data_IF_017594420740
#
_entry.id   IF_017594420740
#
_cell.length_a   1.000
_cell.length_b   1.000
_cell.length_c   1.000
_cell.angle_alpha   90.00
_cell.angle_beta   90.00
_cell.angle_gamma   90.00
#
_symmetry.space_group_name_H-M   'P 1'
#
loop_
_entity.id
_entity.type
_entity.pdbx_description
1 polymer ?
#
# COMPACT_ATOMS: atom_id res chain seq x y z
N UNK A 1 9.99 -22.72 -31.19
CA UNK A 1 9.96 -21.28 -30.24
C UNK A 1 8.46 -21.34 -29.44
N UNK A 2 7.35 -21.60 -30.63
CA UNK A 2 5.70 -21.84 -29.82
C UNK A 2 5.96 -23.23 -29.38
N UNK A 3 6.34 -24.33 -29.51
CA UNK A 3 6.69 -25.59 -28.61
C UNK A 3 6.85 -25.28 -27.43
N UNK A 4 8.04 -24.77 -27.21
CA UNK A 4 8.52 -24.99 -25.49
C UNK A 4 8.01 -24.01 -24.87
N UNK A 5 6.89 -22.87 -25.13
CA UNK A 5 5.89 -21.96 -24.39
C UNK A 5 4.66 -22.97 -24.33
N UNK A 6 4.44 -23.62 -25.18
CA UNK A 6 2.93 -24.80 -24.41
C UNK A 6 3.66 -25.54 -23.98
N UNK A 7 4.76 -25.66 -24.10
CA UNK A 7 5.85 -27.09 -22.71
C UNK A 7 5.80 -26.83 -21.28
N UNK A 8 5.56 -25.12 -21.45
CA UNK A 8 6.12 -24.57 -20.06
C UNK A 8 4.57 -24.55 -19.16
N UNK A 9 3.23 -24.15 -20.21
CA UNK A 9 2.51 -23.90 -20.02
C UNK A 9 1.27 -25.15 -19.60
N UNK A 10 1.54 -26.21 -20.03
CA UNK A 10 1.71 -27.63 -19.57
C UNK A 10 2.14 -28.24 -18.72
N UNK A 11 3.27 -28.08 -18.02
CA UNK A 11 4.16 -28.18 -17.10
C UNK A 11 3.65 -27.44 -16.00
N UNK A 12 3.14 -25.69 -15.80
CA UNK A 12 2.49 -25.30 -14.88
C UNK A 12 1.40 -26.12 -14.54
N UNK A 13 0.15 -26.46 -15.83
CA UNK A 13 -1.26 -26.79 -15.35
C UNK A 13 -1.02 -27.96 -14.74
N UNK A 14 0.08 -28.76 -14.86
CA UNK A 14 0.01 -29.91 -14.22
C UNK A 14 0.75 -30.44 -13.15
N UNK A 15 1.25 -28.80 -12.33
CA UNK A 15 1.72 -28.81 -11.01
C UNK A 15 0.55 -28.58 -10.22
N UNK A 16 0.46 -29.78 -9.36
CA UNK A 16 -0.64 -30.15 -8.50
C UNK A 16 -1.04 -28.61 -7.17
N UNK A 17 0.41 -28.43 -7.10
CA UNK A 17 0.78 -27.72 -5.38
C UNK A 17 1.78 -26.69 -6.27
N UNK A 18 1.19 -25.24 -6.55
CA UNK A 18 2.34 -24.53 -6.92
C UNK A 18 2.95 -24.00 -5.84
N UNK A 19 4.26 -23.38 -5.57
CA UNK A 19 4.54 -23.22 -4.40
C UNK A 19 5.89 -21.72 -5.39
N UNK A 20 6.58 -21.11 -3.96
CA UNK A 20 7.41 -19.58 -4.15
C UNK A 20 8.02 -19.70 -5.24
N UNK A 21 8.98 -20.93 -5.28
CA UNK A 21 9.83 -20.90 -6.79
C UNK A 21 9.08 -20.67 -8.05
N UNK A 22 7.57 -21.38 -8.11
CA UNK A 22 6.72 -21.15 -9.53
C UNK A 22 6.32 -19.61 -9.41
N UNK A 23 6.23 -18.89 -8.51
CA UNK A 23 5.67 -17.43 -9.13
C UNK A 23 6.52 -16.89 -9.67
N UNK A 24 8.20 -17.09 -9.81
CA UNK A 24 9.22 -16.27 -10.34
C UNK A 24 9.21 -16.85 -11.64
N UNK A 25 8.97 -18.04 -12.10
CA UNK A 25 8.47 -18.54 -13.16
C UNK A 25 7.24 -18.05 -13.73
N UNK A 26 5.90 -17.80 -13.27
CA UNK A 26 5.29 -17.75 -14.06
C UNK A 26 4.96 -15.95 -14.23
N UNK A 27 5.92 -14.79 -13.35
CA UNK A 27 6.51 -13.92 -13.44
C UNK A 27 7.68 -13.82 -14.79
N UNK A 28 8.24 -14.37 -15.03
CA UNK A 28 9.26 -14.48 -16.44
C UNK A 28 8.57 -15.08 -17.25
N UNK A 29 7.34 -15.43 -17.48
CA UNK A 29 6.56 -16.08 -18.63
C UNK A 29 5.80 -14.99 -18.95
N UNK A 30 4.73 -14.65 -18.00
CA UNK A 30 3.85 -13.30 -18.83
C UNK A 30 5.12 -11.99 -19.49
N UNK A 31 6.22 -11.77 -18.49
CA UNK A 31 7.47 -10.44 -19.31
C UNK A 31 7.54 -11.53 -20.80
N UNK A 32 7.65 -12.58 -20.91
CA UNK A 32 7.78 -12.85 -22.31
C UNK A 32 7.08 -12.89 -23.53
N UNK A 33 5.67 -13.42 -22.73
CA UNK A 33 4.01 -13.08 -23.59
C UNK A 33 3.30 -12.12 -23.86
N UNK A 34 4.05 -11.00 -23.17
CA UNK A 34 3.21 -9.13 -22.92
C UNK A 34 2.78 -8.87 -24.38
N UNK A 35 3.80 -9.31 -25.42
CA UNK A 35 3.38 -8.60 -26.80
C UNK A 35 3.56 -9.99 -27.81
N UNK A 36 3.48 -11.09 -27.37
CA UNK A 36 3.53 -12.17 -28.37
C UNK A 36 2.17 -13.15 -28.76
N UNK A 37 1.91 -13.47 -27.47
CA UNK A 37 0.50 -14.46 -27.25
C UNK A 37 -0.80 -13.91 -26.36
N UNK A 38 -1.69 -13.34 -27.03
CA UNK A 38 -2.56 -12.98 -25.98
C UNK A 38 -3.65 -13.74 -25.14
N UNK A 39 -3.44 -14.70 -25.63
CA UNK A 39 -4.74 -15.99 -25.19
C UNK A 39 -3.98 -16.21 -24.33
N UNK A 40 -2.75 -16.95 -24.28
CA UNK A 40 -1.65 -17.42 -23.42
C UNK A 40 -1.47 -16.56 -22.15
N UNK A 41 -1.13 -15.39 -22.42
CA UNK A 41 -0.80 -14.58 -21.46
C UNK A 41 -1.88 -14.78 -20.17
N UNK A 42 -3.41 -14.12 -20.76
CA UNK A 42 -4.31 -14.30 -20.36
C UNK A 42 -4.37 -15.68 -19.31
N UNK A 43 -4.19 -16.57 -19.39
CA UNK A 43 -4.32 -17.95 -19.02
C UNK A 43 -3.12 -17.61 -17.70
N UNK A 44 -2.22 -17.79 -18.05
CA UNK A 44 -0.72 -17.40 -17.39
C UNK A 44 -1.03 -16.39 -16.15
N UNK A 45 -1.43 -15.08 -16.45
CA UNK A 45 -1.77 -13.94 -15.71
C UNK A 45 -2.59 -14.26 -14.42
N UNK A 46 -3.86 -15.02 -14.98
CA UNK A 46 -5.00 -15.77 -14.19
C UNK A 46 -4.45 -16.69 -13.31
N UNK A 47 -3.55 -17.83 -13.79
CA UNK A 47 -2.61 -18.85 -12.47
C UNK A 47 -2.23 -17.99 -11.69
N UNK A 48 -1.18 -16.76 -11.84
CA UNK A 48 -0.39 -15.96 -11.08
C UNK A 48 -0.82 -15.03 -10.53
N UNK A 49 -2.04 -14.61 -10.48
CA UNK A 49 -2.65 -13.63 -9.51
C UNK A 49 -3.30 -15.10 -8.62
N UNK A 50 -3.95 -15.96 -9.46
CA UNK A 50 -4.51 -16.76 -7.82
C UNK A 50 -3.15 -17.37 -6.68
N UNK A 51 -2.01 -17.65 -7.74
CA UNK A 51 -1.34 -18.58 -6.99
C UNK A 51 -0.79 -17.28 -5.90
N UNK A 52 -0.44 -15.92 -6.44
CA UNK A 52 0.27 -15.16 -5.57
C UNK A 52 -0.55 -14.67 -3.86
N UNK A 53 -1.96 -14.77 -4.86
CA UNK A 53 -3.25 -14.53 -3.31
C UNK A 53 -2.74 -15.41 -2.50
N UNK A 54 -2.95 -16.91 -2.93
CA UNK A 54 -2.98 -17.98 -2.02
C UNK A 54 -1.29 -18.15 -1.29
N UNK A 55 -0.02 -17.72 -1.55
CA UNK A 55 1.03 -18.54 -1.49
C UNK A 55 1.98 -17.09 -0.95
N UNK A 56 1.37 -15.60 -1.76
CA UNK A 56 2.06 -14.57 -0.32
C UNK A 56 1.00 -13.78 0.15
N UNK A 57 -0.08 -13.84 0.24
CA UNK A 57 -1.04 -13.30 0.77
C UNK A 57 -1.82 -14.12 2.05
N UNK A 58 -2.25 -15.59 1.82
CA UNK A 58 -2.34 -16.34 2.49
C UNK A 58 -1.63 -17.11 3.41
N UNK A 59 -0.69 -17.09 3.24
CA UNK A 59 0.46 -18.06 3.45
C UNK A 59 0.35 -17.60 5.36
N UNK A 60 0.71 -18.56 6.38
CA UNK A 60 0.77 -18.63 7.61
C UNK A 60 2.45 -18.38 8.19
N UNK A 61 3.06 -18.18 7.36
CA UNK A 61 4.82 -17.90 7.39
C UNK A 61 4.86 -16.96 6.82
N UNK A 62 5.69 -15.57 7.30
CA UNK A 62 6.34 -14.28 6.75
C UNK A 62 6.70 -15.18 5.45
N UNK A 63 6.26 -14.25 4.10
CA UNK A 63 7.12 -14.59 3.02
C UNK A 63 8.85 -14.23 3.01
N UNK A 64 9.31 -15.19 2.29
CA UNK A 64 11.05 -14.01 2.12
C UNK A 64 10.91 -12.63 1.36
N UNK A 65 11.81 -12.08 1.35
CA UNK A 65 11.80 -10.96 0.57
C UNK A 65 12.48 -11.15 -1.17
N UNK A 66 13.12 -12.57 -1.15
CA UNK A 66 13.85 -13.37 -2.39
C UNK A 66 12.14 -13.61 -3.08
N UNK A 67 11.42 -14.37 -2.43
CA UNK A 67 9.66 -14.57 -2.90
C UNK A 67 8.89 -12.71 -3.34
N UNK A 68 9.16 -12.07 -3.21
CA UNK A 68 8.42 -11.01 -3.29
C UNK A 68 8.93 -10.47 -4.59
N UNK A 69 10.20 -9.98 -4.93
CA UNK A 69 10.88 -9.54 -5.89
C UNK A 69 10.42 -9.64 -7.36
N UNK A 70 10.51 -11.40 -7.51
CA UNK A 70 9.81 -12.18 -8.42
C UNK A 70 8.47 -11.48 -9.45
N UNK A 71 7.64 -11.37 -7.92
CA UNK A 71 6.29 -11.34 -8.70
C UNK A 71 5.56 -9.79 -9.12
N UNK A 72 6.76 -9.44 -9.59
CA UNK A 72 6.00 -7.92 -10.04
C UNK A 72 5.36 -7.70 -11.37
N UNK A 73 5.93 -8.72 -12.25
CA UNK A 73 5.55 -9.28 -13.52
C UNK A 73 3.96 -9.52 -13.55
N UNK A 74 3.61 -10.25 -12.41
CA UNK A 74 2.05 -10.83 -12.12
C UNK A 74 1.71 -9.59 -11.28
N UNK A 75 2.30 -8.87 -10.30
CA UNK A 75 1.50 -7.72 -9.92
C UNK A 75 0.81 -6.79 -11.27
N UNK A 76 1.81 -6.49 -11.92
CA UNK A 76 1.92 -5.22 -12.92
C UNK A 76 0.54 -5.96 -13.69
N UNK A 77 0.85 -6.84 -13.85
CA UNK A 77 -0.28 -7.63 -15.35
C UNK A 77 -1.75 -7.72 -14.24
N UNK A 78 -1.70 -7.15 -13.47
CA UNK A 78 -3.14 -7.63 -12.45
C UNK A 78 -3.84 -6.27 -12.80
N UNK A 79 -5.53 -6.50 -13.54
CA UNK A 79 -6.59 -5.42 -13.41
C UNK A 79 -7.15 -5.34 -12.33
N UNK A 80 -8.00 -4.27 -12.25
CA UNK A 80 -9.04 -3.62 -10.88
C UNK A 80 -10.07 -5.01 -10.49
N UNK A 81 -10.30 -5.98 -11.38
CA UNK A 81 -11.73 -6.44 -11.23
C UNK A 81 -11.10 -7.80 -10.80
N UNK A 82 -10.00 -8.13 -11.20
CA UNK A 82 -8.87 -9.08 -10.59
C UNK A 82 -8.46 -9.06 -9.25
N UNK A 83 -8.12 -7.80 -9.04
CA UNK A 83 -7.63 -7.44 -7.58
C UNK A 83 -8.77 -7.20 -6.92
N UNK A 84 -9.91 -6.63 -6.96
CA UNK A 84 -11.23 -6.07 -6.07
C UNK A 84 -11.95 -7.95 -6.11
N UNK A 85 -11.76 -9.26 -6.79
CA UNK A 85 -12.50 -10.09 -6.41
C UNK A 85 -11.45 -11.54 -5.68
N UNK A 86 -10.30 -11.57 -6.32
CA UNK A 86 -9.04 -12.39 -5.82
C UNK A 86 -8.51 -11.83 -4.95
N UNK A 87 -7.91 -10.85 -5.09
CA UNK A 87 -6.68 -10.60 -4.00
C UNK A 87 -6.80 -9.48 -2.66
N UNK A 88 -7.60 -8.80 -3.14
CA UNK A 88 -8.15 -7.37 -1.86
C UNK A 88 -8.57 -8.00 -0.93
N UNK A 89 -9.51 -9.09 -1.16
CA UNK A 89 -10.05 -9.94 -0.39
C UNK A 89 -9.45 -11.29 0.84
N UNK A 90 -8.56 -11.72 0.22
CA UNK A 90 -7.22 -12.14 1.09
C UNK A 90 -5.94 -11.69 1.63
N UNK A 91 -6.04 -10.36 1.08
CA UNK A 91 -5.24 -9.04 1.77
C UNK A 91 -5.81 -8.45 3.05
N UNK A 92 -7.54 -8.30 2.58
CA UNK A 92 -8.20 -7.82 3.95
C UNK A 92 -7.62 -8.69 5.75
N UNK A 93 -8.37 -10.17 4.84
CA UNK A 93 -8.29 -10.85 6.07
C UNK A 93 -7.25 -11.04 6.76
N UNK A 94 -5.86 -11.11 5.80
CA UNK A 94 -4.58 -11.76 6.30
C UNK A 94 -3.95 -10.11 7.46
N UNK A 95 -4.74 -8.86 6.75
CA UNK A 95 -3.98 -7.95 7.52
C UNK A 95 -4.76 -7.75 9.15
N UNK A 96 -6.52 -8.32 8.94
CA UNK A 96 -6.92 -8.63 10.45
C UNK A 96 -6.89 -9.77 11.35
N UNK A 97 -5.83 -10.41 10.64
CA UNK A 97 -5.69 -11.87 11.30
C UNK A 97 -4.17 -12.08 12.18
N UNK A 98 -3.12 -11.75 10.74
CA UNK A 98 -1.99 -12.31 10.66
C UNK A 98 -1.03 -10.50 10.46
N UNK A 99 -1.64 -9.49 10.64
CA UNK A 99 -0.48 -8.54 9.68
C UNK A 99 0.52 -8.41 9.76
N UNK A 100 1.35 -9.39 11.01
CA UNK A 100 2.70 -9.74 11.12
C UNK A 100 3.82 -10.58 9.76
N UNK A 101 2.66 -11.53 9.63
CA UNK A 101 2.50 -11.95 8.69
C UNK A 101 3.17 -11.73 7.19
N UNK A 102 1.97 -10.58 6.69
CA UNK A 102 1.94 -10.31 5.37
C UNK A 102 2.16 -8.73 5.13
N UNK A 103 2.39 -8.16 6.25
CA UNK A 103 2.80 -6.70 5.89
C UNK A 103 3.95 -6.01 5.41
N UNK A 104 4.93 -7.42 4.99
CA UNK A 104 5.68 -6.83 4.37
C UNK A 104 5.83 -6.72 2.61
N UNK A 105 4.47 -7.89 2.47
CA UNK A 105 4.47 -7.98 0.98
C UNK A 105 2.97 -6.64 0.41
N UNK A 106 2.85 -6.04 1.36
CA UNK A 106 1.93 -4.82 1.31
C UNK A 106 2.81 -3.98 0.27
N UNK A 107 3.52 -2.64 0.60
CA UNK A 107 4.37 -2.27 0.07
C UNK A 107 4.57 -2.68 -1.22
N UNK A 108 5.52 -3.96 -1.91
CA UNK A 108 5.39 -4.08 -3.29
C UNK A 108 4.47 -4.49 -3.92
N UNK A 109 3.42 -5.34 -3.47
CA UNK A 109 1.91 -5.42 -3.63
C UNK A 109 1.28 -3.94 -4.25
N UNK A 110 1.44 -2.80 -3.77
CA UNK A 110 0.58 -1.56 -3.74
C UNK A 110 1.47 -0.96 -5.13
N UNK A 111 2.94 -0.87 -5.03
CA UNK A 111 3.91 -0.03 -5.74
C UNK A 111 3.69 -0.86 -7.07
N UNK A 112 3.23 -1.75 -7.21
CA UNK A 112 3.21 -2.74 -8.37
C UNK A 112 1.83 -2.15 -9.18
N UNK A 113 1.18 -2.03 -8.47
CA UNK A 113 -0.58 -1.59 -9.49
C UNK A 113 -0.63 -0.88 -9.88
N UNK A 114 -1.33 -0.46 -10.98
CA UNK A 114 -1.04 -0.01 -12.66
C UNK A 114 -2.61 0.52 -12.48
N UNK A 115 -3.31 0.82 -11.43
CA UNK A 115 -5.03 1.38 -11.12
C UNK A 115 -5.01 1.70 -10.00
N UNK A 116 -5.82 2.64 -9.59
CA UNK A 116 -6.17 3.42 -8.52
C UNK A 116 -7.09 2.90 -7.44
N UNK A 117 -6.67 3.26 -6.78
CA UNK A 117 -6.88 2.54 -5.19
C UNK A 117 -7.97 3.04 -4.77
N UNK A 118 -8.11 4.20 -4.67
CA UNK A 118 -9.35 5.42 -3.76
C UNK A 118 -10.57 4.55 -3.62
N UNK A 119 -11.00 3.31 -3.91
CA UNK A 119 -12.13 3.30 -3.95
C UNK A 119 -12.20 2.02 -2.70
N UNK A 120 -10.87 1.86 -2.45
CA UNK A 120 -10.71 0.73 -1.08
C UNK A 120 -9.47 1.72 0.19
N UNK A 121 -9.20 2.66 -0.43
CA UNK A 121 -7.99 3.00 0.12
C UNK A 121 -8.23 3.13 1.72
N UNK A 122 -9.39 3.91 2.02
CA UNK A 122 -9.97 4.05 3.25
C UNK A 122 -9.86 2.89 4.38
N UNK A 123 -10.36 2.04 3.74
CA UNK A 123 -10.60 0.79 4.43
C UNK A 123 -9.12 -0.12 4.86
N UNK A 124 -8.02 -0.03 3.65
CA UNK A 124 -6.73 -0.80 3.68
C UNK A 124 -6.26 0.22 4.88
N UNK A 125 -5.99 1.58 5.02
CA UNK A 125 -5.49 2.78 5.85
C UNK A 125 -6.23 2.40 7.24
N UNK A 126 -7.43 1.73 7.39
CA UNK A 126 -7.96 1.39 8.62
C UNK A 126 -6.79 0.08 9.19
N UNK A 127 -7.26 -1.05 8.57
CA UNK A 127 -6.12 -2.25 8.73
C UNK A 127 -4.60 -1.91 8.87
N UNK A 128 -4.33 -1.18 7.80
CA UNK A 128 -2.60 -0.52 8.22
C UNK A 128 -2.18 0.20 9.88
N UNK A 129 -3.19 1.31 10.08
CA UNK A 129 -2.92 1.86 10.80
C UNK A 129 -2.34 1.22 11.88
N UNK A 130 -3.04 0.19 12.59
CA UNK A 130 -2.75 -0.81 14.34
C UNK A 130 -1.39 -0.92 13.65
N UNK A 131 -0.64 -1.77 12.85
CA UNK A 131 0.87 -2.08 12.34
C UNK A 131 1.56 -0.95 12.42
N UNK A 132 1.18 0.43 11.84
CA UNK A 132 2.04 1.56 12.05
C UNK A 132 2.59 2.15 13.33
N UNK A 133 1.39 1.98 14.48
CA UNK A 133 1.88 2.61 15.73
C UNK A 133 2.16 1.10 16.41
N UNK A 134 2.61 -0.07 16.16
CA UNK A 134 2.70 -1.29 16.87
C UNK A 134 4.37 -0.72 17.27
N UNK A 135 5.22 -1.57 18.58
CA UNK A 135 5.93 -1.13 19.05
C UNK A 135 6.75 -2.47 18.35
N UNK A 136 6.65 -3.01 17.62
CA UNK A 136 7.96 -3.88 16.67
C UNK A 136 8.28 -3.05 15.42
N UNK A 137 9.45 -2.43 15.44
CA UNK A 137 9.53 -1.71 14.45
C UNK A 137 9.91 -2.34 12.65
N UNK A 138 9.88 -3.18 12.80
CA UNK A 138 9.72 -4.02 11.15
C UNK A 138 8.04 -4.00 11.01
N UNK A 139 7.17 -4.20 11.81
CA UNK A 139 5.57 -3.82 11.51
C UNK A 139 5.42 -2.57 10.95
N UNK A 140 6.05 -1.55 11.92
CA UNK A 140 6.03 -0.12 12.06
C UNK A 140 6.38 0.45 10.56
N UNK A 141 7.72 0.31 10.28
CA UNK A 141 8.48 0.39 8.58
C UNK A 141 7.86 0.08 7.69
N UNK A 142 7.29 -1.45 7.59
CA UNK A 142 6.33 -1.90 6.83
C UNK A 142 4.85 -1.16 6.23
N UNK A 143 4.24 -0.78 7.42
CA UNK A 143 3.25 0.09 7.08
C UNK A 143 3.28 0.96 6.55
N UNK A 144 4.16 2.19 7.57
CA UNK A 144 4.41 3.41 6.93
C UNK A 144 5.54 3.12 5.68
N UNK A 145 5.79 2.27 4.79
CA UNK A 145 6.13 1.69 3.61
C UNK A 145 4.94 1.84 2.89
N UNK A 146 3.47 1.00 3.40
CA UNK A 146 2.51 0.29 2.97
C UNK A 146 1.98 1.92 2.90
N UNK A 147 1.83 2.95 3.59
CA UNK A 147 1.05 4.24 3.41
C UNK A 147 1.67 4.85 2.16
N UNK A 148 2.83 5.06 2.51
CA UNK A 148 3.87 5.76 1.22
C UNK A 148 3.67 4.79 -0.48
N UNK A 149 3.03 3.48 -0.52
CA UNK A 149 2.88 3.40 -1.65
C UNK A 149 1.45 3.34 -2.03
N UNK A 150 0.36 3.86 -1.00
CA UNK A 150 -0.88 3.75 -0.95
C UNK A 150 -0.90 5.25 -1.55
N UNK A 151 -0.73 6.86 -1.09
CA UNK A 151 -0.60 7.60 -1.33
C UNK A 151 -0.42 7.67 -3.03
N UNK A 152 0.53 6.71 -3.32
CA UNK A 152 0.77 7.33 -4.80
C UNK A 152 -0.43 6.53 -5.58
N UNK A 153 -0.72 5.56 -5.40
CA UNK A 153 -2.17 4.87 -5.72
C UNK A 153 -3.86 5.42 -5.87
N UNK A 154 -3.68 6.37 -5.38
CA UNK A 154 -4.97 7.49 -5.02
C UNK A 154 -4.83 8.65 -5.89
N UNK A 155 -6.11 8.92 -6.98
CA UNK A 155 -6.12 9.97 -7.66
C UNK A 155 -7.00 10.80 -7.39
N UNK A 156 -8.24 10.28 -6.44
CA UNK A 156 -9.31 10.83 -5.60
C UNK A 156 -9.10 11.60 -4.29
N UNK A 157 -8.80 13.16 -4.55
CA UNK A 157 -8.60 13.42 -3.34
C UNK A 157 -9.36 13.74 -1.65
N UNK A 158 -10.67 13.38 -2.15
CA UNK A 158 -11.48 13.18 -0.98
C UNK A 158 -11.01 12.36 -0.14
N UNK A 159 -10.46 11.48 -1.18
CA UNK A 159 -9.95 9.82 -0.19
C UNK A 159 -8.76 10.30 0.74
N UNK A 160 -8.36 10.90 0.08
CA UNK A 160 -6.54 10.91 0.46
C UNK A 160 -7.13 12.13 2.02
N UNK A 161 -8.54 13.34 1.85
CA UNK A 161 -8.48 13.97 3.01
C UNK A 161 -9.03 13.47 3.98
N UNK A 162 -9.62 12.30 3.33
CA UNK A 162 -10.60 11.26 4.42
C UNK A 162 -9.63 10.51 5.19
N UNK A 163 -8.14 10.13 4.98
CA UNK A 163 -7.61 9.20 5.50
C UNK A 163 -6.77 10.13 6.15
N UNK A 164 -6.20 11.48 5.69
CA UNK A 164 -5.53 12.35 6.73
C UNK A 164 -6.37 12.78 7.86
N UNK A 165 -7.15 12.99 7.85
CA UNK A 165 -8.31 13.23 8.31
C UNK A 165 -8.25 12.33 9.49
N UNK A 166 -8.76 10.40 9.40
CA UNK A 166 -8.59 9.57 10.02
C UNK A 166 -7.61 9.66 10.61
N UNK A 167 -6.40 9.81 10.10
CA UNK A 167 -4.36 9.39 10.75
C UNK A 167 -4.50 10.67 12.01
N UNK A 168 -4.95 11.83 11.43
CA UNK A 168 -4.97 13.23 12.40
C UNK A 168 -5.95 12.57 14.04
N UNK A 169 -7.03 11.96 13.58
CA UNK A 169 -8.23 11.34 14.41
C UNK A 169 -7.42 10.10 15.71
N UNK A 170 -6.78 9.37 15.10
CA UNK A 170 -5.79 8.37 15.71
C UNK A 170 -4.48 9.24 16.86
N UNK A 171 -3.53 10.07 15.92
CA UNK A 171 -2.81 10.77 16.15
C UNK A 171 -3.48 11.58 17.71
N UNK A 172 -4.85 12.66 17.72
CA UNK A 172 -5.16 13.32 19.18
C UNK A 172 -6.05 12.06 20.05
N UNK A 173 -5.83 10.57 19.89
CA UNK A 173 -6.18 9.92 20.28
C UNK A 173 -7.80 10.09 20.53
N UNK A 174 -8.91 11.06 19.72
CA UNK A 174 -10.41 10.47 19.31
C UNK A 174 -10.93 9.63 18.17
N UNK A 175 -10.03 8.68 17.59
CA UNK A 175 -10.05 7.16 17.15
C UNK A 175 -10.40 6.61 18.22
N UNK A 176 -11.18 5.99 18.47
CA UNK A 176 -11.61 4.46 19.50
C UNK A 176 -11.18 3.46 18.95
N UNK A 177 -10.84 3.03 17.55
CA UNK A 177 -10.74 1.91 17.18
C UNK A 177 -9.10 1.14 17.48
N UNK A 178 -8.24 2.03 17.75
CA UNK A 178 -7.16 2.22 17.42
C UNK A 178 -6.30 2.04 19.46
N UNK A 179 -5.17 1.10 19.51
CA UNK A 179 -4.68 1.80 20.70
C UNK A 179 -4.17 2.93 21.15
N UNK A 180 -4.41 3.71 22.50
CA UNK A 180 -3.89 4.82 22.41
C UNK A 180 -2.06 5.16 22.51
N UNK A 181 -1.67 6.12 21.57
CA UNK A 181 -0.37 6.28 21.49
C UNK A 181 0.12 6.17 23.11
N UNK A 182 1.61 5.73 23.32
CA UNK A 182 2.04 5.23 24.39
C UNK A 182 3.27 5.97 24.55
N UNK A 183 4.64 5.36 23.10
CA UNK A 183 5.55 6.46 22.84
C UNK A 183 5.71 7.00 22.19
N UNK A 184 6.83 7.74 21.69
CA UNK A 184 7.27 9.27 21.03
C UNK A 184 6.79 8.46 19.22
N UNK A 185 7.78 7.65 19.26
CA UNK A 185 7.79 7.50 17.66
C UNK A 185 6.27 6.62 17.30
N UNK A 186 5.68 6.28 17.69
CA UNK A 186 4.09 5.79 17.23
C UNK A 186 3.58 6.92 16.95
N UNK A 187 3.80 8.38 17.41
CA UNK A 187 3.64 9.36 16.83
C UNK A 187 4.09 9.97 15.60
N UNK A 188 5.35 9.70 15.63
CA UNK A 188 6.18 10.46 14.48
C UNK A 188 6.10 9.26 13.46
N UNK A 189 5.42 8.32 13.64
CA UNK A 189 4.80 7.46 12.51
C UNK A 189 3.76 7.39 11.70
N UNK A 190 2.60 8.35 12.68
CA UNK A 190 1.47 8.85 12.04
C UNK A 190 1.63 9.98 11.42
N UNK A 191 2.64 10.78 11.84
CA UNK A 191 2.92 12.30 11.23
C UNK A 191 3.46 12.09 9.65
N UNK A 192 4.83 11.23 9.67
CA UNK A 192 5.00 10.17 8.71
C UNK A 192 4.18 9.68 7.64
N UNK A 193 3.26 9.05 8.35
CA UNK A 193 2.37 8.65 6.94
C UNK A 193 1.43 9.99 6.30
N UNK A 194 0.81 10.53 7.50
CA UNK A 194 0.25 12.04 7.10
C UNK A 194 0.45 12.81 5.91
N UNK A 195 2.36 12.92 6.07
CA UNK A 195 3.10 12.85 5.17
C UNK A 195 3.18 12.91 3.60
N UNK A 196 3.14 11.16 4.10
CA UNK A 196 2.79 10.56 3.18
C UNK A 196 2.01 11.04 1.79
N UNK A 197 0.94 11.36 2.32
CA UNK A 197 -0.54 11.74 1.33
C UNK A 197 0.20 13.17 0.91
N UNK A 198 0.99 14.28 1.37
CA UNK A 198 1.35 15.80 0.45
C UNK A 198 2.19 15.22 -0.65
N UNK A 199 2.78 13.95 -0.77
CA UNK A 199 3.41 13.25 -2.10
C UNK A 199 2.82 12.79 -2.83
N UNK A 200 1.20 13.04 -2.81
CA UNK A 200 0.34 12.24 -3.76
C UNK A 200 0.91 12.78 -4.81
N UNK A 201 0.91 11.87 -6.47
CA UNK A 201 0.32 13.02 -7.59
C UNK A 201 -1.08 12.81 -7.93
N UNK A 202 -1.65 13.38 -6.99
CA UNK A 202 -3.43 13.16 -6.96
C UNK A 202 -3.60 15.17 -6.95
N UNK A 203 -3.75 15.68 -8.20
CA UNK A 203 -4.33 17.16 -8.51
C UNK A 203 -5.61 17.24 -7.88
N UNK A 204 -6.34 16.54 -7.63
CA UNK A 204 -7.70 16.62 -7.22
C UNK A 204 -8.00 16.99 -5.26
N UNK A 205 -6.95 17.33 -5.14
CA UNK A 205 -7.15 18.27 -3.53
C UNK A 205 -6.76 19.59 -3.89
N UNK A 206 -7.84 20.46 -3.28
CA UNK A 206 -8.14 21.53 -3.66
C UNK A 206 -7.05 22.79 -2.92
N UNK A 207 -6.48 24.02 -2.80
CA UNK A 207 -6.04 24.74 -2.09
C UNK A 207 -6.64 24.56 -0.77
N UNK A 208 -8.00 24.91 -0.43
CA UNK A 208 -9.01 25.00 0.47
C UNK A 208 -8.87 23.75 1.32
N UNK A 209 -8.91 22.81 0.88
CA UNK A 209 -9.18 21.45 1.24
C UNK A 209 -7.57 20.96 2.27
N UNK A 210 -6.14 21.96 1.53
CA UNK A 210 -4.99 22.21 2.18
C UNK A 210 -5.19 22.80 3.61
N UNK A 211 -5.58 23.93 3.28
CA UNK A 211 -5.63 25.42 4.52
C UNK A 211 -6.59 24.51 5.32
N UNK A 212 -7.49 24.00 5.40
CA UNK A 212 -8.22 23.12 6.14
C UNK A 212 -7.84 22.84 7.18
N UNK A 213 -6.74 21.71 6.37
CA UNK A 213 -5.92 20.49 6.97
C UNK A 213 -5.04 21.58 8.06
N UNK A 214 -4.13 22.41 7.33
CA UNK A 214 -3.23 23.62 8.45
C UNK A 214 -3.84 23.52 9.27
N UNK A 215 -5.27 24.56 9.12
CA UNK A 215 -5.78 25.21 10.80
C UNK A 215 -6.36 24.64 11.20
N UNK A 216 -7.10 23.11 11.11
CA UNK A 216 -7.76 22.41 12.26
C UNK A 216 -6.66 21.27 12.41
N UNK A 217 -5.65 20.92 12.22
CA UNK A 217 -4.71 19.64 12.71
C UNK A 217 -3.43 20.32 13.05
N UNK A 218 -2.76 21.37 12.23
CA UNK A 218 -1.04 20.84 12.57
C UNK A 218 -0.93 22.21 13.21
N UNK A 219 -1.79 23.83 13.01
CA UNK A 219 -1.70 24.76 13.77
C UNK A 219 -1.85 24.31 15.53
N UNK A 220 -3.14 23.75 15.89
CA UNK A 220 -3.42 23.58 16.87
C UNK A 220 -2.72 22.67 17.82
N UNK A 221 -1.90 21.34 17.26
CA UNK A 221 -0.90 20.78 17.34
C UNK A 221 0.40 21.17 17.58
N UNK A 222 0.75 22.06 16.54
CA UNK A 222 2.00 22.49 16.85
C UNK A 222 1.76 23.58 18.60
N UNK A 223 0.71 24.14 18.74
CA UNK A 223 0.37 25.11 19.42
C UNK A 223 0.37 24.16 21.01
N UNK A 224 0.11 23.07 20.97
CA UNK A 224 -0.20 22.57 22.35
C UNK A 224 1.00 21.61 22.14
N UNK A 225 2.59 21.50 21.44
CA UNK A 225 2.97 20.09 21.59
C UNK A 225 4.14 20.75 22.73
N UNK A 226 4.91 19.61 23.19
CA UNK A 226 5.86 20.77 24.21
C UNK A 226 7.29 20.03 23.69
N UNK A 227 7.46 18.52 23.18
CA UNK A 227 8.13 17.84 22.76
C UNK A 227 9.04 18.38 21.28
N UNK A 228 10.04 19.09 21.71
CA UNK A 228 10.65 19.61 20.34
C UNK A 228 10.63 19.06 19.53
N UNK A 229 11.50 17.61 19.80
CA UNK A 229 11.77 16.84 18.41
C UNK A 229 10.15 16.65 17.50
N UNK A 230 9.52 16.74 18.28
CA UNK A 230 7.61 15.98 17.81
C UNK A 230 7.48 17.63 17.10
N UNK A 231 7.37 18.58 17.11
CA UNK A 231 7.21 19.92 17.36
C UNK A 231 8.46 20.25 15.18
N UNK A 232 9.60 19.66 15.38
CA UNK A 232 10.27 19.55 14.72
C UNK A 232 9.86 18.64 12.85
N UNK A 233 8.92 17.82 13.51
CA UNK A 233 8.96 16.54 12.60
C UNK A 233 7.10 17.34 12.12
N UNK A 234 6.63 17.54 12.97
CA UNK A 234 5.06 18.15 12.70
C UNK A 234 5.43 19.09 11.05
N UNK A 235 6.74 20.22 11.71
CA UNK A 235 6.56 21.49 10.81
C UNK A 235 7.17 21.11 9.33
N UNK A 236 7.79 20.08 9.55
CA UNK A 236 7.96 19.45 8.25
C UNK A 236 7.43 18.99 7.49
N UNK A 237 6.11 17.87 8.16
CA UNK A 237 5.35 17.43 7.24
C UNK A 237 4.68 18.72 7.11
N UNK A 238 4.17 19.56 7.91
CA UNK A 238 3.03 20.84 7.47
C UNK A 238 3.32 21.35 6.37
N UNK A 239 4.70 21.48 6.00
CA UNK A 239 5.78 22.22 5.04
C UNK A 239 5.58 21.64 3.90
N UNK A 240 5.76 20.42 4.13
CA UNK A 240 5.38 19.21 2.68
C UNK A 240 4.14 19.19 2.17
N UNK A 241 3.10 19.48 3.24
CA UNK A 241 1.66 19.96 2.76
C UNK A 241 1.20 21.37 1.88
N UNK A 242 2.27 22.61 2.62
CA UNK A 242 2.17 23.88 1.78
C UNK A 242 3.22 23.70 0.87
N UNK A 243 3.86 23.13 0.22
CA UNK A 243 4.30 23.02 -1.17
C UNK A 243 3.40 22.63 -2.30
N UNK A 244 2.44 21.87 -1.82
CA UNK A 244 1.69 21.86 -3.11
C UNK A 244 0.76 22.94 -3.30
N UNK A 245 0.62 23.90 -2.05
CA UNK A 245 -0.18 25.44 -2.46
C UNK A 245 1.14 26.18 -3.55
N UNK A 246 2.49 26.27 -3.43
CA UNK A 246 3.04 26.69 -4.48
C UNK A 246 3.31 26.16 -5.61
N UNK A 247 3.02 24.52 -5.55
CA UNK A 247 3.33 24.08 -7.28
C UNK A 247 1.87 24.01 -7.82
N UNK A 248 0.80 24.68 -6.97
CA UNK A 248 -0.40 24.72 -8.01
C UNK A 248 -0.54 26.73 -8.59
N UNK A 249 0.69 27.34 -8.06
CA UNK A 249 0.76 28.37 -8.85
C UNK A 249 1.50 28.34 -10.31
N UNK A 250 1.96 26.85 -10.95
CA UNK A 250 2.67 27.58 -11.95
C UNK A 250 2.29 26.23 -13.31
N UNK A 251 0.72 26.68 -13.38
CA UNK A 251 0.20 25.87 -14.46
C UNK A 251 -0.72 27.10 -15.15
#
# INVERSE_FOLDING_TARGET
VPTLVESWVNLLNSISEPDLAHLGLISALLYCLKTKETTLYEQIKTIGIDSYAKLILGTRTKPYETALKPCNEILSAMDLESFKTKVYPVLNRSLLRNPEVIIEAVPPLLSSLSFDLSYTANELSKQLAPPLISKTESLEASALASFRTLAKQISNGETIISIVQYLFNIFNGTESSVNKLSVISQRENLLSAIGAFSRSPSTSISQDDILKILDKYFYPMIQQEVHEGLICHMLQQMASWCSRLTNTNQA
#
